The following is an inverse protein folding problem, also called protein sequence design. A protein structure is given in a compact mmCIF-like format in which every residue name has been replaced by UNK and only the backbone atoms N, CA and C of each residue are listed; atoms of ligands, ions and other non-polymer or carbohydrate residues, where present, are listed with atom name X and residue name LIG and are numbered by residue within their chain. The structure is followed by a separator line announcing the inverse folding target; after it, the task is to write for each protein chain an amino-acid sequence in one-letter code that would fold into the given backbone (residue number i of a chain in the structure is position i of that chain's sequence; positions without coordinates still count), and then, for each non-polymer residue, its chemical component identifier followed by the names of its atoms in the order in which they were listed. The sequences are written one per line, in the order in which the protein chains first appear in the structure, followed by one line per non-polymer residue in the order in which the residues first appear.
data_IF_920786454129
#
_entry.id   IF_920786454129
#
_cell.length_a   1.000
_cell.length_b   1.000
_cell.length_c   1.000
_cell.angle_alpha   90.00
_cell.angle_beta   90.00
_cell.angle_gamma   90.00
#
_symmetry.space_group_name_H-M   'P 1'
#
loop_
_entity.id
_entity.type
_entity.pdbx_description
1 polymer ?
#
# COMPACT_ATOMS: atom_id res chain seq x y z
N UNK A 1 -21.99 23.14 -12.00
CA UNK A 1 -21.33 23.17 -11.16
C UNK A 1 -21.59 21.22 -10.63
N UNK A 2 -21.15 20.78 -10.73
CA UNK A 2 -21.19 19.04 -10.77
C UNK A 2 -20.41 18.62 -9.36
N UNK A 3 -20.72 18.29 -8.19
CA UNK A 3 -19.97 18.15 -7.24
C UNK A 3 -20.24 16.21 -7.37
N UNK A 4 -19.37 15.63 -8.40
CA UNK A 4 -18.81 14.28 -8.01
C UNK A 4 -18.35 14.00 -6.56
N UNK A 5 -19.26 13.61 -5.54
CA UNK A 5 -19.23 12.95 -4.59
C UNK A 5 -18.57 11.62 -5.01
N UNK A 6 -16.95 11.84 -4.20
CA UNK A 6 -15.85 10.63 -4.70
C UNK A 6 -16.49 9.35 -3.66
N UNK A 7 -17.49 8.79 -3.93
CA UNK A 7 -17.44 7.27 -3.30
C UNK A 7 -16.64 6.96 -3.07
N UNK A 8 -16.02 6.49 -1.50
CA UNK A 8 -15.09 5.74 -1.30
C UNK A 8 -15.63 4.61 -1.68
N UNK A 9 -15.05 4.25 -3.10
CA UNK A 9 -15.81 2.38 -3.35
C UNK A 9 -15.04 1.79 -2.53
N UNK A 10 -15.47 1.35 -1.48
CA UNK A 10 -15.62 0.47 -0.41
C UNK A 10 -14.89 -1.10 -1.80
N UNK A 11 -14.26 -1.40 -2.15
CA UNK A 11 -14.26 -2.61 -2.46
C UNK A 11 -15.28 -3.60 -1.45
N UNK A 12 -16.77 -3.47 -1.50
CA UNK A 12 -17.61 -4.40 -1.15
C UNK A 12 -17.73 -6.01 -2.37
N UNK A 13 -16.49 -6.30 -1.89
CA UNK A 13 -16.46 -7.81 -2.32
C UNK A 13 -17.48 -8.56 -1.52
N UNK A 14 -18.70 -8.69 -1.08
CA UNK A 14 -19.27 -9.55 -0.34
C UNK A 14 -20.22 -9.96 -1.30
N UNK A 15 -19.85 -10.47 -1.97
CA UNK A 15 -20.43 -11.80 -2.56
C UNK A 15 -20.00 -12.95 -2.64
N UNK A 16 -19.95 -13.88 -1.78
CA UNK A 16 -19.83 -15.52 -1.42
C UNK A 16 -18.86 -15.84 -1.89
N UNK A 17 -17.63 -16.17 -1.08
CA UNK A 17 -17.14 -17.36 -0.74
C UNK A 17 -15.25 -17.09 -1.49
N UNK A 18 -14.99 -16.30 -2.21
CA UNK A 18 -14.05 -15.97 -2.36
C UNK A 18 -12.83 -15.27 -2.04
N UNK A 19 -11.21 -15.54 -1.47
CA UNK A 19 -10.23 -16.01 -0.75
C UNK A 19 -9.87 -14.49 -1.02
N UNK A 20 -9.81 -13.85 0.06
CA UNK A 20 -8.77 -12.48 0.55
C UNK A 20 -7.98 -12.31 -0.95
N UNK A 21 -7.47 -11.27 -1.12
CA UNK A 21 -6.88 -10.98 -2.26
C UNK A 21 -5.07 -10.61 -1.54
N UNK A 22 -4.05 -10.95 -2.69
CA UNK A 22 -3.29 -11.07 -2.32
C UNK A 22 -2.56 -9.81 -1.71
N UNK A 23 -1.87 -9.25 -0.90
CA UNK A 23 -1.29 -8.27 -0.74
C UNK A 23 -0.53 -7.20 -1.77
N UNK A 24 -1.28 -5.97 -1.95
CA UNK A 24 -0.74 -5.55 -3.26
C UNK A 24 0.55 -4.46 -3.44
N UNK A 25 1.31 -4.36 -2.29
CA UNK A 25 2.53 -4.23 -2.22
C UNK A 25 3.32 -5.62 -2.29
N UNK A 26 3.35 -6.33 -2.20
CA UNK A 26 4.39 -7.56 -1.91
C UNK A 26 4.43 -8.67 -2.34
N UNK A 27 2.67 -9.41 -2.79
CA UNK A 27 2.08 -10.18 -3.02
C UNK A 27 2.02 -11.15 -2.09
N UNK A 28 2.03 -11.27 -0.64
CA UNK A 28 2.22 -11.78 0.50
C UNK A 28 0.88 -12.29 0.45
N UNK A 29 0.45 -13.33 1.51
CA UNK A 29 -0.89 -13.22 1.91
C UNK A 29 -1.09 -12.49 2.51
N UNK A 30 -2.12 -11.74 2.01
CA UNK A 30 -2.91 -10.28 2.06
C UNK A 30 -3.78 -10.82 3.89
N UNK A 31 -3.93 -9.98 5.28
CA UNK A 31 -4.87 -10.01 6.05
C UNK A 31 -6.30 -9.76 5.52
N UNK A 32 -6.01 -8.76 4.84
CA UNK A 32 -7.55 -7.66 4.58
C UNK A 32 -7.35 -6.51 3.82
N UNK A 33 -8.23 -5.54 4.13
CA UNK A 33 -7.88 -4.13 3.61
C UNK A 33 -7.17 -3.03 4.83
N UNK A 34 -6.48 -2.24 4.33
CA UNK A 34 -5.28 -1.66 5.91
C UNK A 34 -4.88 -0.28 4.61
N UNK A 35 -5.37 0.57 5.16
CA UNK A 35 -4.62 1.99 4.65
C UNK A 35 -4.91 2.30 3.25
N UNK A 36 -6.54 1.70 2.98
CA UNK A 36 -6.92 1.83 1.50
C UNK A 36 -6.58 0.79 0.40
N UNK A 37 -5.74 -0.22 0.83
CA UNK A 37 -5.32 -1.15 -0.33
C UNK A 37 -5.39 -2.42 0.86
N UNK A 38 -5.57 -3.71 -0.17
CA UNK A 38 -5.16 -5.18 0.26
C UNK A 38 -3.69 -5.31 1.00
N UNK A 39 -3.62 -5.65 2.15
CA UNK A 39 -2.12 -5.66 2.60
C UNK A 39 -1.92 -6.67 3.95
N UNK A 40 -0.18 -7.25 3.69
CA UNK A 40 0.19 -8.25 4.67
C UNK A 40 0.09 -7.09 5.82
N UNK A 41 0.44 -8.26 7.14
CA UNK A 41 0.55 -7.81 8.32
C UNK A 41 1.98 -7.11 8.41
N UNK A 42 2.84 -7.41 7.69
CA UNK A 42 4.19 -6.79 7.59
C UNK A 42 4.18 -5.32 6.73
N UNK A 43 3.36 -5.72 5.56
CA UNK A 43 3.42 -4.29 4.87
C UNK A 43 2.40 -2.95 5.85
N UNK A 44 1.46 -3.23 6.22
CA UNK A 44 0.34 -3.05 7.10
C UNK A 44 1.37 -2.16 8.25
N UNK A 45 2.17 -2.85 8.87
CA UNK A 45 2.82 -2.47 9.99
C UNK A 45 4.17 -1.72 9.89
N UNK A 46 4.59 -2.39 8.30
CA UNK A 46 6.05 -1.12 7.74
C UNK A 46 5.28 0.30 7.44
N UNK A 47 4.16 0.13 6.68
CA UNK A 47 3.59 1.59 5.95
C UNK A 47 3.12 2.43 7.38
N UNK A 48 2.41 1.74 8.55
CA UNK A 48 2.21 2.52 10.07
C UNK A 48 3.81 2.97 10.52
N UNK A 49 5.04 2.54 10.43
CA UNK A 49 6.01 2.91 11.19
C UNK A 49 6.78 4.12 10.26
N UNK A 50 6.66 3.64 9.16
CA UNK A 50 7.28 4.94 8.44
C UNK A 50 6.37 6.06 8.01
N UNK A 51 5.51 6.51 8.59
CA UNK A 51 4.55 7.53 8.46
C UNK A 51 4.41 7.97 9.63
N UNK A 52 4.11 7.29 10.61
CA UNK A 52 3.60 7.70 12.18
C UNK A 52 5.06 8.75 12.40
N UNK A 53 6.54 7.49 12.33
CA UNK A 53 7.69 8.32 13.23
C UNK A 53 8.60 8.91 11.71
N UNK A 54 7.44 9.64 10.58
CA UNK A 54 8.54 10.23 9.53
C UNK A 54 9.62 9.99 9.16
N UNK A 55 9.64 8.62 8.54
CA UNK A 55 11.04 7.36 8.95
C UNK A 55 11.33 8.06 7.16
N UNK A 56 12.69 9.16 6.98
CA UNK A 56 13.23 8.90 6.13
C UNK A 56 14.14 8.06 5.84
N UNK A 57 14.11 6.97 4.37
CA UNK A 57 14.84 5.61 4.21
C UNK A 57 16.17 6.38 3.26
N UNK A 58 17.36 5.83 3.39
CA UNK A 58 18.38 6.53 2.76
C UNK A 58 17.54 5.74 0.80
N UNK A 59 18.35 7.07 0.08
CA UNK A 59 17.51 7.03 -1.06
C UNK A 59 18.17 4.85 -1.71
N UNK A 60 17.64 4.65 -2.71
CA UNK A 60 17.67 3.35 -2.99
C UNK A 60 18.86 2.66 -4.05
N UNK A 61 19.88 2.36 -3.76
CA UNK A 61 21.16 2.11 -4.76
C UNK A 61 20.90 1.38 -6.15
N UNK A 62 19.47 1.21 -6.23
CA UNK A 62 19.11 0.68 -7.78
C UNK A 62 17.77 1.97 -8.27
N UNK A 63 18.24 2.99 -8.10
CA UNK A 63 17.38 3.97 -8.80
C UNK A 63 15.90 4.02 -8.46
N UNK A 64 15.85 3.21 -6.96
CA UNK A 64 14.25 3.14 -7.08
C UNK A 64 13.54 2.53 -8.03
N UNK A 65 14.36 1.44 -8.66
CA UNK A 65 13.88 0.26 -9.58
C UNK A 65 13.75 -1.01 -8.59
N UNK A 66 14.04 -1.58 -7.39
CA UNK A 66 13.65 -2.56 -6.68
C UNK A 66 12.44 -3.54 -6.79
N UNK A 67 12.47 -4.05 -7.29
CA UNK A 67 10.99 -5.58 -7.26
C UNK A 67 10.70 -5.54 -5.77
N UNK A 68 9.23 -5.73 -5.77
CA UNK A 68 9.27 -5.86 -4.07
C UNK A 68 8.17 -7.39 -3.94
N UNK A 69 8.57 -7.98 -3.43
CA UNK A 69 8.05 -9.20 -3.20
C UNK A 69 8.53 -9.65 -1.84
N UNK A 70 7.35 -10.40 -1.17
CA UNK A 70 7.55 -11.47 0.03
C UNK A 70 8.97 -11.79 0.16
N UNK A 71 10.21 -12.05 -0.49
CA UNK A 71 10.99 -12.56 -0.16
C UNK A 71 12.18 -11.56 -0.19
N UNK A 72 12.25 -10.16 -0.54
CA UNK A 72 13.02 -9.37 -1.01
C UNK A 72 12.24 -8.03 -0.18
N UNK A 73 11.72 -7.94 -0.33
CA UNK A 73 10.86 -6.54 0.62
C UNK A 73 11.39 -5.69 1.76
N UNK A 74 12.24 -6.20 2.44
CA UNK A 74 12.98 -5.96 3.39
C UNK A 74 14.22 -4.90 2.82
N UNK A 75 15.17 -5.57 1.61
CA UNK A 75 16.48 -5.13 1.35
C UNK A 75 16.32 -3.31 0.90
N UNK A 76 14.80 -3.04 0.64
CA UNK A 76 15.07 -1.55 0.19
C UNK A 76 13.83 -0.90 0.97
N UNK A 77 14.16 -0.62 2.36
CA UNK A 77 12.85 -0.14 2.35
C UNK A 77 12.54 1.57 1.77
N UNK A 78 13.59 2.43 1.52
CA UNK A 78 12.74 3.39 0.14
C UNK A 78 11.89 2.71 -0.23
N UNK A 79 12.04 1.58 -1.95
CA UNK A 79 11.67 1.23 -3.02
C UNK A 79 10.28 0.85 -1.90
N UNK A 80 10.52 0.05 -0.51
CA UNK A 80 9.02 -0.60 -0.40
C UNK A 80 7.99 0.80 -0.02
N UNK A 81 8.49 1.85 0.98
CA UNK A 81 7.15 2.52 1.37
C UNK A 81 7.30 3.35 0.25
N UNK A 82 7.86 4.01 -0.89
CA UNK A 82 7.82 4.03 -2.24
C UNK A 82 6.13 2.98 -2.76
N UNK A 83 6.35 2.14 -3.18
CA UNK A 83 5.23 0.91 -3.59
C UNK A 83 4.52 0.69 -2.90
N UNK A 84 4.49 1.38 -1.40
CA UNK A 84 2.97 1.60 -0.63
C UNK A 84 2.18 3.03 -0.97
N UNK A 85 2.46 3.65 -1.65
CA UNK A 85 2.39 5.06 -1.96
C UNK A 85 1.65 4.55 -2.88
N UNK A 86 2.16 4.44 -4.21
CA UNK A 86 2.29 4.47 -5.43
C UNK A 86 0.89 3.17 -5.42
N UNK A 87 1.08 2.21 -4.98
CA UNK A 87 -0.17 1.00 -4.83
C UNK A 87 -1.72 1.66 -3.89
N UNK A 88 -1.69 3.16 -3.08
CA UNK A 88 -2.31 4.02 -2.81
C UNK A 88 -3.19 3.74 -1.28
N UNK A 89 -1.66 3.30 -0.58
CA UNK A 89 -1.56 3.44 0.93
C UNK A 89 -1.61 5.06 1.02
N UNK A 90 -2.65 5.27 1.97
CA UNK A 90 -3.02 6.75 3.26
C UNK A 90 -3.35 6.65 4.23
N UNK A 91 -3.08 7.58 5.45
CA UNK A 91 -3.44 7.45 6.92
C UNK A 91 -4.90 7.35 6.86
N UNK A 92 -5.65 8.12 6.04
CA UNK A 92 -7.05 8.01 5.87
C UNK A 92 -7.99 7.39 4.85
N UNK A 93 -7.22 6.34 4.25
CA UNK A 93 -7.45 5.59 3.49
C UNK A 93 -8.02 6.12 2.04
N UNK A 94 -7.89 7.30 1.96
CA UNK A 94 -8.30 8.00 0.56
C UNK A 94 -7.19 8.22 0.01
N UNK A 95 -7.72 7.81 -1.35
CA UNK A 95 -6.54 7.71 -2.23
C UNK A 95 -5.99 9.45 -2.90
N UNK A 96 -4.86 9.68 -2.32
CA UNK A 96 -4.22 10.84 -2.97
C UNK A 96 -4.06 10.23 -4.44
N UNK A 97 -4.79 10.86 -5.35
CA UNK A 97 -4.83 10.96 -6.19
C UNK A 97 -2.97 12.18 -6.47
N UNK A 98 -1.91 10.90 -7.06
CA UNK A 98 -0.81 12.60 -6.87
C UNK A 98 -0.93 12.50 -8.81
N UNK A 99 -1.77 13.19 -9.08
CA UNK A 99 -1.46 13.93 -10.30
C UNK A 99 -0.33 14.67 -10.33
N UNK A 100 0.29 14.42 -10.75
CA UNK A 100 1.84 15.49 -11.58
C UNK A 100 1.33 15.81 -12.68
#
# INVERSE_FOLDING_TARGET
MIYSQGTCIFKTYRTVNQAVPPCEVCKDRSSGFHYGVNACEGCKGFYRRSIQQRLDYRPCAKNGQCDISRNNRNRCQYCRLKKCIEVGMSRDGSYLLFFY
#
